data_IF_779117855702
#
_entry.id   IF_779117855702
#
_cell.length_a   1.000
_cell.length_b   1.000
_cell.length_c   1.000
_cell.angle_alpha   90.00
_cell.angle_beta   90.00
_cell.angle_gamma   90.00
#
_symmetry.space_group_name_H-M   'P 1'
#
loop_
_entity.id
_entity.type
_entity.pdbx_description
1 polymer ?
#
# COMPACT_ATOMS: atom_id res chain seq x y z
N UNK A 1 23.45 -21.70 24.95
CA UNK A 1 22.77 -20.92 24.07
C UNK A 1 21.89 -21.74 23.18
N UNK A 2 20.32 -20.97 23.41
CA UNK A 2 19.35 -21.37 22.39
C UNK A 2 18.93 -20.76 21.56
N UNK A 3 18.87 -20.92 20.00
CA UNK A 3 18.89 -20.74 18.81
C UNK A 3 17.00 -20.99 18.40
N UNK A 4 16.14 -20.31 18.68
CA UNK A 4 15.07 -20.76 17.96
C UNK A 4 15.07 -19.69 16.78
N UNK A 5 14.25 -20.50 15.84
CA UNK A 5 14.05 -19.83 13.97
C UNK A 5 12.90 -19.56 14.13
N UNK A 6 12.28 -19.27 14.08
CA UNK A 6 10.38 -18.42 13.76
C UNK A 6 10.51 -18.01 12.08
N UNK A 7 9.67 -18.00 11.55
CA UNK A 7 9.44 -17.62 10.25
C UNK A 7 7.94 -16.88 10.25
N UNK A 8 8.14 -15.81 10.42
CA UNK A 8 7.10 -14.67 9.98
C UNK A 8 6.60 -14.34 8.67
N UNK A 9 5.16 -14.80 8.68
CA UNK A 9 4.40 -14.54 7.37
C UNK A 9 3.86 -13.53 7.12
N UNK A 10 3.68 -12.31 8.07
CA UNK A 10 3.41 -11.25 7.73
C UNK A 10 4.31 -10.40 7.65
N UNK A 11 4.81 -9.22 7.25
CA UNK A 11 5.89 -8.06 7.27
C UNK A 11 5.04 -6.78 7.72
N UNK A 12 3.77 -7.18 7.99
CA UNK A 12 3.01 -5.73 8.51
C UNK A 12 3.05 -5.45 10.06
N UNK A 13 4.13 -4.76 10.64
CA UNK A 13 4.34 -3.76 11.36
C UNK A 13 3.16 -2.89 12.25
N UNK A 14 3.07 -3.21 13.45
CA UNK A 14 1.77 -2.64 14.35
C UNK A 14 2.43 -1.63 15.15
N UNK A 15 2.19 -0.43 14.65
CA UNK A 15 3.48 0.89 14.98
C UNK A 15 2.78 0.48 16.80
N UNK A 16 1.56 0.53 17.48
CA UNK A 16 1.26 0.66 18.69
C UNK A 16 2.07 -0.62 19.47
N UNK A 17 2.04 -1.82 18.82
CA UNK A 17 2.83 -2.44 19.67
C UNK A 17 4.09 -2.26 19.79
N UNK A 18 4.98 -1.45 18.11
CA UNK A 18 6.60 -1.36 18.21
C UNK A 18 6.59 0.02 19.48
N UNK A 19 5.77 0.90 19.18
CA UNK A 19 5.76 1.89 20.33
C UNK A 19 5.91 0.97 21.60
N UNK A 20 5.28 0.43 22.37
CA UNK A 20 5.17 -0.48 23.72
C UNK A 20 6.33 -0.99 24.22
N UNK A 21 6.70 -1.65 23.08
CA UNK A 21 7.98 -2.82 22.93
C UNK A 21 9.00 -1.38 23.40
N UNK A 22 8.68 -0.98 22.68
CA UNK A 22 9.99 0.38 22.89
C UNK A 22 10.04 1.13 23.79
N UNK A 23 8.78 1.67 24.68
CA UNK A 23 8.89 1.97 25.72
C UNK A 23 9.38 1.10 26.92
N UNK A 24 8.44 -0.32 26.48
CA UNK A 24 9.05 -1.40 27.83
C UNK A 24 10.73 -1.68 27.94
N UNK A 25 11.48 -1.57 26.86
CA UNK A 25 13.01 -1.57 26.25
C UNK A 25 13.37 -1.09 27.06
N UNK A 26 13.04 0.76 27.23
CA UNK A 26 13.62 1.67 27.59
C UNK A 26 13.63 1.56 28.92
N UNK A 27 12.47 0.84 29.61
CA UNK A 27 12.25 0.98 30.74
C UNK A 27 13.00 0.15 31.79
N UNK A 28 13.24 -1.33 31.06
CA UNK A 28 13.55 -2.33 31.51
C UNK A 28 14.47 -2.20 32.55
N UNK A 29 15.69 -1.26 32.14
CA UNK A 29 16.87 -1.25 33.11
C UNK A 29 16.31 -0.52 34.93
N UNK A 30 14.91 -0.05 34.92
CA UNK A 30 14.33 0.53 35.92
C UNK A 30 13.43 -0.51 36.40
N UNK A 31 12.88 -1.55 35.87
CA UNK A 31 11.44 -2.14 35.98
C UNK A 31 11.93 -3.64 35.88
N UNK A 32 12.72 -4.05 34.77
CA UNK A 32 12.47 -5.13 34.44
C UNK A 32 13.38 -6.13 35.34
N UNK A 33 14.68 -5.27 35.49
CA UNK A 33 15.54 -6.20 36.69
C UNK A 33 14.55 -6.96 37.71
N UNK A 34 13.56 -6.36 38.13
CA UNK A 34 12.87 -6.91 39.70
C UNK A 34 11.99 -8.08 38.93
N UNK A 35 11.42 -8.25 38.13
CA UNK A 35 10.33 -8.95 37.19
C UNK A 35 10.95 -10.47 37.34
N UNK A 36 9.64 -11.14 37.98
CA UNK A 36 10.28 -12.36 37.51
C UNK A 36 9.96 -13.05 35.67
N UNK A 37 10.36 -14.58 35.69
CA UNK A 37 9.98 -14.61 34.38
C UNK A 37 8.58 -14.62 33.87
N UNK A 38 7.96 -15.03 34.82
CA UNK A 38 6.06 -15.14 34.61
C UNK A 38 5.61 -14.01 34.38
N UNK A 39 5.90 -12.48 35.08
CA UNK A 39 5.71 -11.01 34.45
C UNK A 39 6.54 -10.67 33.76
N UNK A 40 6.86 -10.96 33.44
CA UNK A 40 7.86 -10.68 31.65
C UNK A 40 6.92 -11.51 30.94
N UNK A 41 6.75 -12.44 30.75
CA UNK A 41 5.76 -13.13 29.77
C UNK A 41 4.69 -12.53 29.58
N UNK A 42 3.95 -12.52 30.89
CA UNK A 42 2.43 -12.05 30.84
C UNK A 42 2.61 -10.76 30.15
N UNK A 43 3.68 -9.55 30.57
CA UNK A 43 3.79 -8.42 30.36
C UNK A 43 3.88 -8.03 28.39
N UNK A 44 4.73 -9.51 27.95
CA UNK A 44 4.89 -9.49 26.27
C UNK A 44 3.82 -10.05 25.64
N UNK A 45 2.70 -10.87 26.25
CA UNK A 45 1.83 -11.05 26.06
C UNK A 45 0.53 -10.39 25.85
N UNK A 46 0.65 -9.42 27.18
CA UNK A 46 -0.07 -8.11 26.75
C UNK A 46 -0.21 -7.06 25.80
N UNK A 47 1.50 -7.08 25.54
CA UNK A 47 1.92 -6.13 24.55
C UNK A 47 1.58 -6.79 23.07
N UNK A 48 1.47 -8.47 22.65
CA UNK A 48 1.43 -9.36 21.61
C UNK A 48 -0.55 -8.76 21.19
N UNK A 49 -1.11 -8.78 22.91
CA UNK A 49 -2.53 -8.83 22.42
C UNK A 49 -3.24 -7.51 21.97
N UNK A 50 -2.17 -6.18 21.62
CA UNK A 50 -2.74 -5.03 21.20
C UNK A 50 -3.36 -5.27 19.69
N UNK A 51 -4.38 -4.84 19.39
CA UNK A 51 -4.99 -5.03 18.10
C UNK A 51 -4.83 -3.76 17.28
N UNK A 52 -4.57 -3.60 16.15
CA UNK A 52 -4.29 -2.72 15.07
C UNK A 52 -5.69 -1.62 15.56
N UNK A 53 -5.33 -0.19 15.53
CA UNK A 53 -5.89 1.05 16.50
C UNK A 53 -7.31 1.39 15.55
N UNK A 54 -6.89 1.29 13.93
CA UNK A 54 -7.88 1.71 13.12
C UNK A 54 -8.78 0.71 12.51
N UNK A 55 -10.26 1.14 12.18
CA UNK A 55 -11.31 0.26 12.00
C UNK A 55 -11.15 -0.16 10.07
N UNK A 56 -11.45 -0.95 9.39
CA UNK A 56 -11.30 -1.03 8.25
C UNK A 56 -11.64 0.49 7.58
N UNK A 57 -12.95 0.83 7.23
CA UNK A 57 -13.67 1.74 7.21
C UNK A 57 -12.48 3.08 7.32
N UNK A 58 -12.18 3.57 8.57
CA UNK A 58 -11.15 4.58 8.88
C UNK A 58 -9.93 4.23 7.71
N UNK A 59 -9.30 2.93 6.96
CA UNK A 59 -8.26 2.68 6.67
C UNK A 59 -8.59 3.00 4.86
N UNK A 60 -9.88 2.60 4.80
CA UNK A 60 -10.11 3.12 3.50
C UNK A 60 -10.42 3.99 3.24
N UNK A 61 -11.24 4.75 4.23
CA UNK A 61 -11.14 6.48 4.27
C UNK A 61 -10.23 7.31 3.75
N UNK A 62 -8.23 6.94 4.75
CA UNK A 62 -7.17 7.36 4.95
C UNK A 62 -6.66 7.39 3.47
N UNK A 63 -6.90 5.81 2.93
CA UNK A 63 -6.44 5.63 1.60
C UNK A 63 -7.04 6.88 0.46
N UNK A 64 -8.39 6.84 0.53
CA UNK A 64 -9.20 7.23 -0.16
C UNK A 64 -9.10 8.71 -0.07
N UNK A 65 -8.79 9.94 0.53
CA UNK A 65 -8.15 11.08 0.73
C UNK A 65 -6.77 10.97 0.19
N UNK A 66 -5.50 10.16 0.73
CA UNK A 66 -4.27 10.19 0.41
C UNK A 66 -3.88 10.04 -1.39
N UNK A 67 -5.06 8.89 -1.97
CA UNK A 67 -5.18 8.50 -3.55
C UNK A 67 -5.85 10.09 -3.70
N UNK A 68 -7.04 10.70 -3.77
CA UNK A 68 -7.45 11.91 -4.04
C UNK A 68 -6.67 12.75 -4.44
N UNK A 69 -5.81 13.22 -3.08
CA UNK A 69 -4.90 14.14 -3.13
C UNK A 69 -3.84 14.01 -3.96
N UNK A 70 -3.16 12.90 -4.17
CA UNK A 70 -2.31 12.74 -5.09
C UNK A 70 -3.02 12.48 -6.71
N UNK A 71 -3.92 12.52 -6.78
CA UNK A 71 -4.29 12.60 -8.43
C UNK A 71 -4.25 14.15 -8.42
N UNK A 72 -4.81 14.93 -7.62
CA UNK A 72 -4.64 16.72 -7.69
C UNK A 72 -2.91 17.10 -8.01
N UNK A 73 -2.45 16.70 -7.13
CA UNK A 73 -1.21 16.60 -7.32
C UNK A 73 -0.39 16.12 -8.18
N UNK A 74 -0.73 15.19 -9.03
CA UNK A 74 -0.03 14.77 -10.90
C UNK A 74 -1.52 15.74 -11.29
N UNK A 75 -1.60 16.62 -11.34
CA UNK A 75 -2.28 17.34 -12.59
C UNK A 75 -3.83 16.95 -12.50
N UNK A 76 -4.31 15.98 -11.89
CA UNK A 76 -5.63 15.16 -12.72
C UNK A 76 -6.68 16.82 -11.91
N UNK A 77 -7.69 16.58 -12.77
CA UNK A 77 -8.93 17.09 -12.65
C UNK A 77 -9.46 16.75 -11.36
N UNK A 78 -10.62 17.51 -10.95
CA UNK A 78 -11.69 17.18 -9.53
C UNK A 78 -12.29 16.23 -9.37
N UNK A 79 -12.66 16.18 -11.03
CA UNK A 79 -13.73 14.94 -12.02
C UNK A 79 -13.03 13.71 -11.05
N UNK A 80 -11.82 13.56 -12.13
CA UNK A 80 -11.11 12.39 -11.12
C UNK A 80 -10.12 11.94 -9.95
N UNK A 81 -9.82 13.51 -9.58
CA UNK A 81 -9.40 13.43 -7.42
C UNK A 81 -10.88 12.79 -7.02
N UNK A 82 -12.17 12.85 -7.61
CA UNK A 82 -13.57 12.13 -6.56
C UNK A 82 -13.78 10.67 -6.95
N UNK A 83 -13.07 10.30 -8.13
CA UNK A 83 -13.35 8.84 -8.64
C UNK A 83 -12.52 8.08 -7.87
N UNK A 84 -10.91 9.38 -8.14
CA UNK A 84 -9.65 7.88 -7.46
C UNK A 84 -9.91 8.03 -5.65
N UNK A 85 -10.48 8.90 -5.52
CA UNK A 85 -11.11 9.12 -4.02
C UNK A 85 -11.91 7.80 -3.86
N UNK A 86 -13.00 7.92 -4.46
CA UNK A 86 -13.80 6.54 -4.24
C UNK A 86 -13.37 5.24 -4.50
N UNK A 87 -12.92 4.92 -5.69
CA UNK A 87 -12.01 3.58 -6.39
C UNK A 87 -11.07 3.43 -5.52
N UNK A 88 -10.21 3.86 -4.81
CA UNK A 88 -9.20 3.42 -3.48
C UNK A 88 -9.54 3.37 -2.18
N UNK A 89 -10.77 3.96 -2.09
CA UNK A 89 -11.22 3.72 -0.70
C UNK A 89 -12.13 2.51 -0.35
N UNK A 90 -13.01 1.89 -1.35
CA UNK A 90 -13.44 0.64 -1.75
C UNK A 90 -12.83 -0.32 -1.34
N UNK A 91 -11.46 0.09 -2.80
CA UNK A 91 -10.29 -1.03 -3.26
C UNK A 91 -9.47 -1.06 -2.03
N UNK A 92 -9.05 -0.55 -1.14
CA UNK A 92 -8.53 -0.60 0.52
C UNK A 92 -9.51 -1.08 1.24
N UNK A 93 -11.01 -0.98 1.72
CA UNK A 93 -11.26 -1.71 2.28
C UNK A 93 -11.73 -2.93 1.82
N UNK A 94 -11.73 -3.58 0.77
CA UNK A 94 -11.65 -5.05 0.23
C UNK A 94 -10.65 -5.54 0.57
N UNK A 95 -9.86 -4.83 0.48
CA UNK A 95 -8.33 -5.66 0.78
C UNK A 95 -8.36 -5.60 2.31
N UNK A 96 -8.41 -4.87 3.22
CA UNK A 96 -8.93 -5.18 4.47
C UNK A 96 -9.66 -6.23 5.14
N UNK A 97 -10.91 -6.64 4.28
CA UNK A 97 -11.77 -7.43 4.79
C UNK A 97 -10.99 -9.19 4.07
N UNK A 98 -10.39 -9.08 3.24
CA UNK A 98 -10.32 -10.22 2.59
C UNK A 98 -9.07 -10.58 2.93
N UNK A 99 -8.04 -9.80 4.07
CA UNK A 99 -6.85 -9.80 4.48
C UNK A 99 -7.31 -10.40 6.01
N UNK A 100 -8.90 -9.97 6.50
CA UNK A 100 -9.02 -10.16 7.84
C UNK A 100 -10.04 -12.16 7.67
N UNK A 101 -10.19 -12.27 6.50
CA UNK A 101 -10.60 -13.99 6.21
C UNK A 101 -9.11 -14.40 5.64
N UNK A 102 -8.14 -14.31 6.12
CA UNK A 102 -7.16 -15.40 6.06
C UNK A 102 -7.05 -15.62 4.59
N UNK A 103 -7.71 -14.85 3.65
CA UNK A 103 -7.00 -15.12 2.24
C UNK A 103 -5.64 -14.79 1.54
N UNK A 104 -4.75 -15.11 0.65
CA UNK A 104 -3.50 -14.99 0.33
C UNK A 104 -2.89 -14.30 -0.11
N UNK A 105 -2.14 -13.29 0.12
CA UNK A 105 -1.52 -12.04 -0.29
C UNK A 105 -2.25 -11.71 -1.83
N UNK A 106 -1.62 -12.51 -2.74
CA UNK A 106 -1.99 -11.82 -4.10
C UNK A 106 -3.45 -11.85 -4.55
N UNK A 107 -4.42 -12.81 -4.17
CA UNK A 107 -5.73 -12.52 -4.30
C UNK A 107 -6.58 -11.52 -3.87
N UNK A 108 -5.76 -10.70 -2.67
CA UNK A 108 -6.19 -9.80 -1.85
C UNK A 108 -6.15 -8.74 -2.85
N UNK A 109 -4.60 -8.72 -3.04
CA UNK A 109 -4.21 -7.73 -4.20
C UNK A 109 -4.81 -7.85 -5.37
N UNK A 110 -5.03 -8.64 -6.14
CA UNK A 110 -5.65 -8.34 -7.73
C UNK A 110 -7.78 -7.99 -7.25
N UNK A 111 -7.83 -8.66 -6.38
CA UNK A 111 -9.79 -8.31 -5.36
C UNK A 111 -9.30 -7.07 -5.73
N UNK A 112 -8.35 -6.26 -4.78
CA UNK A 112 -8.45 -4.64 -4.39
C UNK A 112 -8.60 -3.90 -5.36
N UNK A 113 -7.08 -4.40 -6.64
CA UNK A 113 -7.13 -3.27 -7.78
C UNK A 113 -8.24 -3.75 -8.87
N UNK A 114 -8.55 -4.89 -8.76
CA UNK A 114 -10.01 -5.03 -10.01
C UNK A 114 -11.06 -4.44 -9.10
N UNK A 115 -11.73 -4.14 -7.34
CA UNK A 115 -12.48 -3.64 -7.60
C UNK A 115 -12.35 -1.76 -7.54
N UNK A 116 -10.84 -1.31 -7.04
CA UNK A 116 -10.71 -0.06 -7.06
C UNK A 116 -10.89 0.61 -9.21
N UNK A 117 -10.12 -0.34 -10.09
CA UNK A 117 -10.58 0.20 -11.06
C UNK A 117 -12.01 -0.26 -11.67
N UNK A 118 -12.35 -1.25 -11.10
CA UNK A 118 -13.73 -0.85 -11.80
C UNK A 118 -15.03 0.31 -11.02
N UNK A 119 -14.54 1.03 -9.86
CA UNK A 119 -15.28 1.81 -9.42
C UNK A 119 -15.12 2.87 -9.99
N UNK A 120 -13.90 3.33 -10.17
CA UNK A 120 -13.31 4.42 -10.66
C UNK A 120 -13.65 4.36 -12.34
N UNK A 121 -13.54 3.35 -12.99
CA UNK A 121 -13.86 3.36 -14.30
C UNK A 121 -15.74 3.34 -14.35
N UNK A 122 -16.31 3.63 -13.74
CA UNK A 122 -17.76 3.58 -13.87
C UNK A 122 -17.99 5.30 -13.18
N UNK A 123 -17.71 5.03 -12.22
CA UNK A 123 -17.90 6.43 -11.74
C UNK A 123 -17.30 7.63 -12.80
N UNK A 124 -15.99 7.39 -13.60
CA UNK A 124 -15.46 8.55 -14.66
C UNK A 124 -16.62 8.60 -15.69
N UNK A 125 -16.77 7.04 -16.56
CA UNK A 125 -18.35 7.43 -17.27
C UNK A 125 -19.31 7.87 -16.96
N UNK A 126 -19.50 7.66 -15.58
CA UNK A 126 -20.91 8.12 -15.02
C UNK A 126 -20.51 10.00 -15.29
N UNK A 127 -19.58 10.31 -14.96
CA UNK A 127 -19.01 11.58 -14.59
C UNK A 127 -19.17 12.13 -16.06
N UNK A 128 -18.77 11.83 -17.24
CA UNK A 128 -18.90 12.09 -18.72
C UNK A 128 -20.26 12.08 -19.01
N UNK A 129 -20.98 11.23 -18.77
CA UNK A 129 -22.06 11.16 -19.04
C UNK A 129 -23.26 12.41 -18.97
N UNK A 130 -22.68 12.75 -17.51
CA UNK A 130 -23.25 13.94 -16.70
C UNK A 130 -22.90 14.96 -16.63
N UNK A 131 -22.05 15.20 -16.94
CA UNK A 131 -20.96 16.54 -17.08
C UNK A 131 -20.61 16.68 -18.62
N UNK A 132 -20.68 16.06 -18.98
CA UNK A 132 -20.15 16.40 -20.88
C UNK A 132 -18.44 16.48 -20.48
N UNK A 133 -17.69 16.48 -19.66
CA UNK A 133 -16.75 16.90 -19.31
C UNK A 133 -15.65 15.56 -19.72
N UNK A 134 -14.24 16.24 -20.67
CA UNK A 134 -13.72 15.21 -21.31
C UNK A 134 -12.63 15.15 -20.37
N UNK A 135 -12.23 14.13 -19.45
CA UNK A 135 -11.61 14.03 -18.83
C UNK A 135 -10.10 13.27 -19.20
N UNK A 136 -8.91 13.60 -18.46
CA UNK A 136 -7.77 13.44 -18.80
C UNK A 136 -7.87 12.16 -18.17
N UNK A 137 -7.93 10.12 -18.06
CA UNK A 137 -8.04 9.14 -17.82
C UNK A 137 -6.52 9.02 -16.61
N UNK A 138 -5.56 9.45 -17.28
CA UNK A 138 -4.18 8.87 -16.90
C UNK A 138 -3.97 8.83 -15.39
N UNK A 139 -4.05 9.89 -14.64
CA UNK A 139 -3.51 10.42 -13.54
C UNK A 139 -3.96 9.57 -12.82
N UNK A 140 -5.45 10.02 -12.68
CA UNK A 140 -6.63 9.71 -11.57
C UNK A 140 -6.98 7.46 -11.23
N UNK A 141 -6.86 7.15 -13.11
CA UNK A 141 -7.12 6.00 -12.66
C UNK A 141 -5.48 5.25 -12.22
N UNK A 142 -4.13 6.07 -12.20
CA UNK A 142 -3.00 5.27 -11.49
C UNK A 142 -3.25 5.48 -10.29
N UNK A 143 -3.81 6.53 -9.48
CA UNK A 143 -3.66 7.08 -8.26
C UNK A 143 -4.90 6.21 -7.47
N UNK A 144 -5.79 5.98 -8.02
CA UNK A 144 -6.62 5.22 -7.59
C UNK A 144 -6.21 3.86 -6.68
N UNK A 145 -4.86 3.25 -7.35
CA UNK A 145 -4.57 2.05 -6.86
C UNK A 145 -3.02 2.49 -5.72
N UNK A 146 -2.70 3.66 -5.59
CA UNK A 146 -1.30 4.05 -4.91
C UNK A 146 -1.69 2.94 -3.49
N UNK A 147 -2.31 3.15 -3.36
CA UNK A 147 -2.43 2.50 -1.54
C UNK A 147 -2.34 1.04 -1.29
N UNK A 148 -2.16 0.35 -2.22
CA UNK A 148 -0.88 -1.04 -2.60
C UNK A 148 0.19 -0.45 -2.45
N UNK A 149 0.86 0.20 -3.20
CA UNK A 149 2.35 0.56 -2.79
C UNK A 149 2.35 0.30 -1.38
N UNK A 150 3.41 -0.89 -1.38
CA UNK A 150 4.30 -1.10 0.30
C UNK A 150 5.40 -0.51 0.92
N UNK A 151 5.23 0.91 0.54
CA UNK A 151 6.02 2.66 1.00
C UNK A 151 7.00 1.53 2.12
N UNK A 152 6.22 1.05 3.12
CA UNK A 152 6.75 0.46 4.64
C UNK A 152 7.88 -0.48 4.38
N UNK A 153 7.80 -1.69 3.65
CA UNK A 153 8.74 -2.25 3.13
C UNK A 153 9.97 -2.15 2.41
N UNK A 154 9.64 -0.70 1.45
CA UNK A 154 10.77 -0.18 0.66
C UNK A 154 11.55 0.50 1.08
N UNK A 155 10.98 1.72 2.22
CA UNK A 155 11.73 2.08 3.38
C UNK A 155 12.60 1.26 4.29
N UNK A 156 11.95 0.63 5.07
CA UNK A 156 12.77 -0.69 6.02
C UNK A 156 13.80 -1.39 4.71
N UNK A 157 13.90 -1.65 3.63
CA UNK A 157 14.71 -2.73 2.89
C UNK A 157 15.50 -1.72 2.75
N UNK A 158 15.49 -0.64 2.14
CA UNK A 158 16.86 0.40 2.02
C UNK A 158 17.33 0.74 3.20
N UNK A 159 16.83 0.75 4.46
CA UNK A 159 17.55 1.03 5.83
C UNK A 159 18.23 -0.38 6.20
N UNK A 160 17.85 -1.06 6.07
CA UNK A 160 18.55 -2.74 6.40
C UNK A 160 19.89 -2.99 4.84
N UNK A 161 19.61 -2.41 3.73
CA UNK A 161 20.66 -2.27 2.58
C UNK A 161 22.04 -1.26 3.43
N UNK A 162 21.39 -0.40 3.48
CA UNK A 162 22.43 0.71 4.12
C UNK A 162 23.50 0.49 5.18
N UNK A 163 22.47 -0.33 6.39
CA UNK A 163 23.30 -1.14 7.12
C UNK A 163 24.20 -2.17 6.82
N UNK A 164 24.66 -2.98 5.19
CA UNK A 164 25.04 -4.10 5.21
C UNK A 164 24.12 -5.09 5.66
N UNK A 165 22.89 -5.24 6.22
CA UNK A 165 22.46 -6.33 6.16
C UNK A 165 21.20 -7.31 5.05
N UNK A 166 22.41 -7.70 4.46
CA UNK A 166 21.83 -7.99 2.81
C UNK A 166 21.05 -8.29 3.02
N UNK A 167 20.60 -9.77 3.57
CA UNK A 167 19.79 -10.72 3.24
C UNK A 167 18.28 -10.26 3.98
N UNK A 168 18.14 -9.63 5.27
CA UNK A 168 17.04 -9.09 5.21
C UNK A 168 16.33 -7.74 4.35
N UNK A 169 17.47 -7.11 3.86
CA UNK A 169 16.94 -6.02 2.72
C UNK A 169 16.85 -6.93 1.75
N UNK A 170 17.24 -7.53 1.01
CA UNK A 170 16.62 -7.90 -0.34
C UNK A 170 15.48 -9.23 -0.10
N UNK A 171 15.35 -9.53 1.24
CA UNK A 171 14.22 -10.31 1.22
C UNK A 171 12.83 -9.48 1.24
N UNK A 172 13.15 -8.26 2.23
CA UNK A 172 11.97 -6.95 2.35
C UNK A 172 11.63 -6.27 0.51
N UNK A 173 13.20 -6.41 -0.28
CA UNK A 173 12.96 -5.66 -1.21
C UNK A 173 11.89 -6.55 -2.23
N UNK A 174 12.49 -7.90 -2.42
CA UNK A 174 11.69 -9.01 -3.11
C UNK A 174 10.14 -9.12 -2.72
N UNK A 175 9.63 -9.33 -1.72
CA UNK A 175 8.56 -8.81 -1.75
C UNK A 175 7.91 -7.61 -1.75
N UNK A 176 8.33 -6.40 -1.55
CA UNK A 176 7.77 -5.43 -2.71
C UNK A 176 7.34 -5.34 -4.15
N UNK A 177 8.78 -6.09 -4.15
CA UNK A 177 8.91 -5.88 -5.88
C UNK A 177 7.37 -7.43 -6.37
N UNK A 178 7.33 -7.96 -5.80
CA UNK A 178 6.28 -9.35 -5.90
C UNK A 178 5.10 -8.24 -5.94
N UNK A 179 4.61 -7.80 -5.07
CA UNK A 179 2.70 -6.61 -4.34
C UNK A 179 3.09 -5.61 -5.53
N UNK A 180 4.00 -5.09 -6.30
CA UNK A 180 4.21 -4.07 -6.99
C UNK A 180 3.84 -4.65 -8.62
N UNK A 181 4.42 -5.81 -9.15
CA UNK A 181 4.43 -6.73 -10.14
C UNK A 181 3.19 -7.49 -10.12
N UNK A 182 2.50 -7.97 -9.36
CA UNK A 182 0.77 -8.36 -9.72
C UNK A 182 -0.21 -7.26 -9.36
N UNK A 183 0.31 -6.24 -8.81
CA UNK A 183 -0.77 -4.76 -8.98
C UNK A 183 -0.43 -4.25 -10.70
N UNK A 184 0.29 -3.86 -10.78
CA UNK A 184 0.36 -3.38 -11.95
C UNK A 184 0.24 -4.41 -12.77
N UNK A 185 0.43 -5.46 -12.97
CA UNK A 185 -0.30 -6.44 -13.73
C UNK A 185 -1.94 -6.57 -14.12
N UNK A 186 -2.47 -6.52 -13.09
CA UNK A 186 -3.94 -6.52 -12.72
C UNK A 186 -4.29 -5.07 -13.32
N UNK A 187 -3.73 -4.29 -12.68
CA UNK A 187 -4.03 -3.29 -13.10
C UNK A 187 -4.13 -2.92 -14.57
N UNK A 188 -3.14 -3.17 -15.71
CA UNK A 188 -3.36 -3.35 -16.79
C UNK A 188 -3.85 -4.00 -17.81
N UNK A 189 -4.39 -5.07 -17.08
CA UNK A 189 -5.28 -5.91 -17.50
C UNK A 189 -6.63 -5.59 -17.26
N UNK A 190 -6.70 -4.71 -16.25
CA UNK A 190 -8.29 -4.22 -16.30
C UNK A 190 -8.61 -2.90 -17.07
N UNK A 191 -7.15 -2.09 -16.87
CA UNK A 191 -7.32 -0.86 -18.29
C UNK A 191 -7.18 -1.51 -19.42
N UNK A 192 -7.14 -2.98 -19.80
CA UNK A 192 -7.34 -3.03 -21.79
C UNK A 192 -8.95 -3.57 -21.72
N UNK A 193 -9.52 -4.17 -20.24
CA UNK A 193 -10.97 -4.56 -19.90
C UNK A 193 -11.92 -3.40 -20.11
N UNK A 194 -11.49 -2.20 -19.57
CA UNK A 194 -12.65 -1.63 -19.42
C UNK A 194 -11.87 -0.21 -20.45
N UNK A 195 -11.73 -0.52 -21.30
CA UNK A 195 -10.89 -0.03 -22.58
C UNK A 195 -10.21 1.28 -22.14
N UNK A 196 -9.71 1.82 -20.87
CA UNK A 196 -8.93 2.71 -21.19
C UNK A 196 -7.44 3.19 -22.08
N UNK A 197 -8.27 3.47 -22.73
CA UNK A 197 -7.28 4.10 -23.50
C UNK A 197 -6.06 5.38 -23.25
N UNK A 198 -4.48 5.28 -22.95
CA UNK A 198 -3.89 5.90 -22.58
C UNK A 198 -3.75 7.10 -23.94
N UNK A 199 -4.21 8.30 -23.05
CA UNK A 199 -4.00 9.30 -23.64
C UNK A 199 -2.66 9.31 -24.13
N UNK A 200 -2.11 9.47 -25.92
CA UNK A 200 -1.19 9.07 -26.74
C UNK A 200 -0.17 9.67 -26.13
N UNK A 201 1.07 8.95 -25.61
CA UNK A 201 2.38 9.70 -24.87
C UNK A 201 2.64 10.21 -26.55
N UNK A 202 2.88 11.80 -26.79
CA UNK A 202 3.27 12.29 -27.73
C UNK A 202 4.54 11.34 -28.11
N UNK A 203 5.01 10.09 -28.99
CA UNK A 203 5.79 9.67 -29.22
C UNK A 203 6.99 10.09 -28.96
N UNK A 204 8.04 9.90 -27.52
CA UNK A 204 9.13 10.05 -27.62
C UNK A 204 9.81 10.57 -28.86
N UNK A 205 9.61 11.32 -30.15
CA UNK A 205 10.86 11.94 -30.41
C UNK A 205 11.84 11.88 -29.92
N UNK A 206 12.45 10.50 -29.75
CA UNK A 206 14.15 10.66 -29.31
C UNK A 206 15.11 10.87 -30.86
N UNK A 207 14.49 11.41 -32.23
CA UNK A 207 14.70 11.87 -32.72
C UNK A 207 15.11 13.03 -32.55
N UNK A 208 16.78 13.42 -32.40
CA UNK A 208 17.28 15.24 -32.66
C UNK A 208 17.34 15.78 -32.21
N UNK A 209 17.34 15.21 -30.57
CA UNK A 209 18.03 16.30 -29.57
C UNK A 209 19.67 16.05 -29.52
N UNK A 210 20.33 14.90 -30.09
CA UNK A 210 21.66 14.61 -30.33
C UNK A 210 22.35 14.95 -31.19
N UNK A 211 21.82 15.76 -32.39
CA UNK A 211 22.13 16.06 -33.55
C UNK A 211 23.13 17.73 -33.53
N UNK A 212 22.88 18.57 -32.35
CA UNK A 212 23.38 19.87 -32.04
C UNK A 212 23.98 20.29 -30.83
N UNK A 213 25.39 19.09 -30.92
CA UNK A 213 26.83 19.81 -30.23
C UNK A 213 27.23 19.82 -31.10
#
# INVERSE_FOLDING_TARGET
CYTQSLCLTNTGVNTSRLNRLEHFVNDFDREGKFMTGEELHSHLDEIERIHGLYSPIALGFAAALACGCFTFLLGGGIVEMLCAFCGAGIGNFVRCKLTKHHFTLFLGITASVCSASLVYAILLKLAEVLFAVSAQHEAGYICSMLFIIPGFPFITSGIDLAKLDMRSGLERLAYAILIILVATMTAWIMALLLHLQPVQFPALSLTLSLIHI
#
